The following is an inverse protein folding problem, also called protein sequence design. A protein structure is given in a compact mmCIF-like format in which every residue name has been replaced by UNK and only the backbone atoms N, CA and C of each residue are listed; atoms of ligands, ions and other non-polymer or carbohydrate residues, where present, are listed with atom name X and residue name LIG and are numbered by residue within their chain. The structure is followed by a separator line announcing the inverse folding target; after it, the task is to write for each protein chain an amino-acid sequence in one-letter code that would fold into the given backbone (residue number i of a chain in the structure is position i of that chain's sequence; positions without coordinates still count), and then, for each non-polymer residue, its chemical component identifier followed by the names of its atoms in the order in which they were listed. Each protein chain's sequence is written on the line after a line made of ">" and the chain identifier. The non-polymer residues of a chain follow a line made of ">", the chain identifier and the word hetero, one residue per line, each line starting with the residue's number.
data_IF_637250490875
#
_entry.id   IF_637250490875
#
_cell.length_a   1.000
_cell.length_b   1.000
_cell.length_c   1.000
_cell.angle_alpha   90.00
_cell.angle_beta   90.00
_cell.angle_gamma   90.00
#
_symmetry.space_group_name_H-M   'P 1'
#
loop_
_entity.id
_entity.type
_entity.pdbx_description
1 polymer ?
#
# COMPACT_ATOMS: atom_id res chain seq x y z
N UNK A 1 -6.00 21.94 -1.73
CA UNK A 1 -6.03 21.95 -0.05
C UNK A 1 -5.18 22.89 0.34
N UNK A 2 -5.69 22.85 1.69
CA UNK A 2 -5.00 24.00 2.51
C UNK A 2 -4.59 23.87 4.08
N UNK A 3 -3.23 23.49 4.36
CA UNK A 3 -2.71 23.28 5.70
C UNK A 3 -3.10 24.35 7.20
N UNK A 4 -3.61 24.09 7.81
CA UNK A 4 -3.61 24.82 9.02
C UNK A 4 -3.18 24.03 10.36
N UNK A 5 -2.12 24.83 10.66
CA UNK A 5 -0.89 24.09 12.24
C UNK A 5 -2.14 24.81 13.28
N UNK A 6 -2.24 23.52 13.82
CA UNK A 6 -2.86 23.93 15.20
C UNK A 6 -2.08 24.28 16.32
N UNK A 7 -0.89 25.02 16.47
CA UNK A 7 -0.04 24.81 17.34
C UNK A 7 0.87 23.78 16.50
N UNK A 8 1.87 23.66 17.55
CA UNK A 8 3.31 23.11 17.06
C UNK A 8 3.23 21.67 16.78
N UNK A 9 1.89 21.08 17.18
CA UNK A 9 1.97 19.50 17.18
C UNK A 9 0.69 18.87 15.83
N UNK A 10 0.27 19.87 16.09
CA UNK A 10 -1.02 19.49 15.39
C UNK A 10 -1.30 20.01 13.79
N UNK A 11 -1.52 19.37 12.26
CA UNK A 11 -1.96 20.11 11.28
C UNK A 11 -2.95 19.62 10.71
N UNK A 12 -4.19 20.54 10.57
CA UNK A 12 -5.83 20.05 9.93
C UNK A 12 -5.51 20.54 8.75
N UNK A 13 -5.95 19.34 7.43
CA UNK A 13 -5.58 19.89 5.98
C UNK A 13 -7.53 19.76 5.67
N UNK A 14 -8.00 20.48 5.43
CA UNK A 14 -9.08 20.27 4.68
C UNK A 14 -9.06 20.36 3.10
N UNK A 15 -9.79 20.15 2.33
CA UNK A 15 -9.70 19.72 1.08
C UNK A 15 -11.38 19.34 0.67
N UNK A 16 -11.51 19.93 -0.59
CA UNK A 16 -13.17 19.78 -1.00
C UNK A 16 -13.16 19.95 -2.24
N UNK A 17 -13.70 19.22 -3.07
CA UNK A 17 -14.33 18.98 -4.29
C UNK A 17 -16.08 19.27 -5.25
N UNK A 18 -15.92 20.38 -6.09
CA UNK A 18 -17.37 20.67 -6.58
C UNK A 18 -16.63 19.88 -7.96
N UNK A 19 -17.73 18.82 -8.34
CA UNK A 19 -17.75 18.82 -10.10
C UNK A 19 -19.42 19.01 -10.80
N UNK A 20 -19.16 19.20 -11.97
CA UNK A 20 -20.24 19.45 -12.77
C UNK A 20 -19.89 19.11 -13.89
N UNK A 21 -20.65 17.69 -14.49
CA UNK A 21 -20.40 17.92 -16.16
C UNK A 21 -22.15 17.97 -16.50
N UNK A 22 -22.18 18.54 -17.54
CA UNK A 22 -23.45 18.63 -18.49
C UNK A 22 -22.73 18.13 -19.86
N UNK A 23 -23.85 17.49 -20.09
CA UNK A 23 -23.66 17.03 -21.55
C UNK A 23 -25.28 17.46 -22.80
N UNK A 24 -24.67 17.90 -24.04
CA UNK A 24 -25.27 17.56 -24.91
C UNK A 24 -26.60 17.40 -24.87
N UNK A 25 -26.91 16.15 -24.34
CA UNK A 25 -28.07 14.98 -24.30
C UNK A 25 -29.04 15.95 -23.19
N UNK A 26 -28.84 16.92 -22.41
CA UNK A 26 -29.25 17.50 -21.97
C UNK A 26 -29.34 17.00 -20.21
N UNK A 27 -28.61 16.29 -19.99
CA UNK A 27 -28.13 15.49 -18.57
C UNK A 27 -27.16 16.12 -18.05
N UNK A 28 -27.07 16.55 -16.38
CA UNK A 28 -26.43 16.63 -16.05
C UNK A 28 -25.89 15.98 -14.69
N UNK A 29 -24.43 15.80 -14.33
CA UNK A 29 -24.36 15.20 -13.24
C UNK A 29 -23.02 16.00 -12.23
N UNK A 30 -23.57 16.27 -10.76
CA UNK A 30 -22.86 16.67 -9.78
C UNK A 30 -22.14 15.58 -8.91
N UNK A 31 -21.04 16.11 -8.20
CA UNK A 31 -20.04 15.00 -7.31
C UNK A 31 -19.79 16.26 -6.67
N UNK A 32 -19.65 16.08 -5.13
CA UNK A 32 -19.14 17.05 -4.23
C UNK A 32 -18.28 15.59 -3.45
N UNK A 33 -17.63 16.45 -2.83
CA UNK A 33 -16.06 15.73 -1.77
C UNK A 33 -15.69 16.18 -1.11
N UNK A 34 -15.62 15.82 0.34
CA UNK A 34 -14.70 16.25 1.24
C UNK A 34 -13.77 15.64 2.13
N UNK A 35 -12.99 16.28 2.49
CA UNK A 35 -11.86 15.33 3.21
C UNK A 35 -11.38 16.43 4.18
N UNK A 36 -11.33 16.23 5.08
CA UNK A 36 -10.45 16.65 6.59
C UNK A 36 -9.49 15.36 7.08
N UNK A 37 -8.02 15.57 6.96
CA UNK A 37 -6.75 15.60 7.67
C UNK A 37 -6.71 16.15 8.89
N UNK A 38 -6.75 15.35 10.02
CA UNK A 38 -5.84 15.99 10.94
C UNK A 38 -4.64 15.27 11.35
N UNK A 39 -3.47 15.61 11.37
CA UNK A 39 -2.26 15.16 11.11
C UNK A 39 -1.75 15.41 12.55
N UNK A 40 -1.59 14.47 13.97
CA UNK A 40 -0.60 14.79 15.29
C UNK A 40 0.67 14.29 15.21
N UNK A 41 1.23 14.85 15.05
CA UNK A 41 3.10 14.80 15.43
C UNK A 41 3.62 14.99 16.86
N UNK A 42 3.50 14.09 17.91
CA UNK A 42 4.17 14.11 19.28
C UNK A 42 4.92 14.29 19.43
N UNK A 43 5.87 13.47 18.97
CA UNK A 43 7.55 13.56 18.83
C UNK A 43 8.07 12.88 17.15
N UNK A 44 9.47 12.93 16.99
CA UNK A 44 9.57 12.55 15.82
C UNK A 44 9.87 10.50 15.74
N UNK A 45 9.42 10.01 16.93
CA UNK A 45 8.93 9.21 17.10
C UNK A 45 7.40 8.06 17.05
N UNK A 46 6.63 9.01 17.18
CA UNK A 46 5.15 9.04 17.07
C UNK A 46 4.35 10.28 16.32
N UNK A 47 3.47 8.87 15.42
CA UNK A 47 2.67 10.66 14.87
C UNK A 47 0.99 9.93 14.30
N UNK A 48 0.28 10.46 14.58
CA UNK A 48 -1.45 9.62 14.25
C UNK A 48 -1.89 10.44 13.53
N UNK A 49 -2.74 10.29 12.67
CA UNK A 49 -3.77 10.74 11.44
C UNK A 49 -5.05 9.84 11.60
N UNK A 50 -5.79 10.82 12.25
CA UNK A 50 -8.02 11.28 11.61
C UNK A 50 -8.10 11.42 10.28
N UNK A 51 -8.87 10.99 9.18
CA UNK A 51 -9.05 11.34 8.02
C UNK A 51 -10.44 11.33 8.38
N UNK A 52 -11.55 12.20 8.03
CA UNK A 52 -13.31 12.03 7.52
C UNK A 52 -12.81 12.46 5.76
N UNK A 53 -13.52 11.39 5.15
CA UNK A 53 -14.10 11.26 4.06
C UNK A 53 -15.37 11.24 3.80
N UNK A 54 -15.84 12.47 2.89
CA UNK A 54 -17.17 12.19 2.34
C UNK A 54 -16.76 12.60 0.41
N UNK A 55 -17.99 11.48 -0.53
CA UNK A 55 -18.02 11.69 -1.46
C UNK A 55 -19.27 11.22 -2.14
N UNK A 56 -20.00 12.51 -2.66
CA UNK A 56 -21.06 11.75 -2.98
C UNK A 56 -21.32 12.43 -4.38
N UNK A 57 -21.90 11.23 -5.21
CA UNK A 57 -22.45 11.64 -6.94
C UNK A 57 -23.53 11.73 -7.08
N UNK A 58 -24.42 12.76 -7.73
CA UNK A 58 -26.02 12.50 -8.50
C UNK A 58 -26.29 13.02 -9.51
N UNK A 59 -27.35 12.39 -10.29
CA UNK A 59 -27.38 12.68 -11.82
C UNK A 59 -27.36 11.72 -12.76
N UNK A 60 -28.04 11.68 -13.85
CA UNK A 60 -27.16 11.19 -14.79
C UNK A 60 -26.61 10.86 -15.88
N UNK A 61 -26.21 9.96 -16.56
CA UNK A 61 -24.66 10.54 -17.53
C UNK A 61 -25.42 9.67 -18.90
N UNK A 62 -25.13 10.00 -20.00
CA UNK A 62 -25.54 9.13 -21.09
C UNK A 62 -24.86 8.11 -21.52
N UNK A 63 -23.55 8.35 -20.57
CA UNK A 63 -22.23 7.25 -21.22
C UNK A 63 -21.63 6.16 -20.24
N UNK A 64 -21.87 5.03 -20.46
CA UNK A 64 -21.45 3.20 -19.93
C UNK A 64 -20.25 3.75 -19.45
N UNK A 65 -19.37 4.68 -19.75
CA UNK A 65 -17.81 4.53 -19.21
C UNK A 65 -17.77 6.04 -17.75
N UNK A 66 -18.74 6.61 -17.78
CA UNK A 66 -18.67 7.35 -16.52
C UNK A 66 -19.38 6.64 -15.30
N UNK A 67 -18.40 6.50 -14.63
CA UNK A 67 -18.38 5.84 -13.62
C UNK A 67 -18.87 7.14 -12.42
N UNK A 68 -20.37 6.46 -11.86
CA UNK A 68 -21.01 6.69 -10.98
C UNK A 68 -20.32 6.50 -9.58
N UNK A 69 -19.58 7.53 -9.21
CA UNK A 69 -18.90 6.98 -7.83
C UNK A 69 -20.29 6.84 -6.55
N UNK A 70 -20.02 5.26 -5.91
CA UNK A 70 -21.13 5.35 -4.85
C UNK A 70 -20.94 6.72 -3.77
N UNK A 71 -21.58 6.70 -2.53
CA UNK A 71 -21.50 7.67 -1.71
C UNK A 71 -20.28 6.45 -0.98
N UNK A 72 -19.58 7.77 -0.37
CA UNK A 72 -18.41 7.44 0.47
C UNK A 72 -18.62 8.29 1.82
N UNK A 73 -18.72 7.58 2.99
CA UNK A 73 -18.12 8.34 4.20
C UNK A 73 -18.14 7.79 5.15
N UNK A 74 -16.34 7.80 5.72
CA UNK A 74 -15.70 7.00 6.46
C UNK A 74 -14.90 8.30 7.18
N UNK A 75 -14.19 7.20 8.05
CA UNK A 75 -13.41 7.37 8.76
C UNK A 75 -12.39 6.72 9.12
N UNK A 76 -11.06 7.40 8.81
CA UNK A 76 -9.49 6.71 8.70
C UNK A 76 -9.24 6.98 10.07
N UNK A 77 -7.83 6.00 10.69
CA UNK A 77 -7.38 6.38 11.74
C UNK A 77 -6.12 5.65 11.40
N UNK A 78 -4.46 6.42 11.67
CA UNK A 78 -3.39 6.00 11.46
C UNK A 78 -2.39 6.19 12.48
N UNK A 79 -2.16 5.26 13.27
CA UNK A 79 -0.84 5.17 14.23
C UNK A 79 0.66 4.96 13.39
N UNK A 80 1.45 6.05 13.28
CA UNK A 80 2.58 5.62 13.04
C UNK A 80 3.69 5.40 14.18
N UNK A 81 4.58 4.71 14.34
CA UNK A 81 5.90 4.36 15.33
C UNK A 81 6.86 3.82 14.96
N UNK A 82 7.61 4.67 15.25
CA UNK A 82 9.49 4.75 14.43
C UNK A 82 10.63 4.65 15.71
N UNK A 83 10.60 3.66 16.92
CA UNK A 83 11.39 4.00 17.91
C UNK A 83 12.85 3.71 17.17
N UNK A 84 13.24 4.01 15.91
CA UNK A 84 14.51 4.20 15.70
C UNK A 84 14.28 4.06 14.03
N UNK A 85 15.45 4.63 13.44
CA UNK A 85 15.53 4.85 12.28
C UNK A 85 15.24 3.58 11.27
N UNK A 86 15.64 2.41 12.16
CA UNK A 86 15.46 1.05 11.61
C UNK A 86 14.32 0.50 11.65
N UNK A 87 13.55 0.93 12.14
CA UNK A 87 12.16 0.49 13.16
C UNK A 87 10.82 1.02 12.83
N UNK A 88 9.88 0.99 11.45
CA UNK A 88 8.92 1.97 11.51
C UNK A 88 7.22 0.25 11.43
N UNK A 89 6.20 0.92 12.89
CA UNK A 89 5.45 0.22 12.34
C UNK A 89 4.47 1.09 12.32
N UNK A 90 3.57 0.64 11.66
CA UNK A 90 1.94 1.62 11.02
C UNK A 90 1.06 0.28 11.63
N UNK A 91 -0.27 1.06 12.30
CA UNK A 91 -1.45 0.93 12.46
C UNK A 91 -2.10 1.31 11.78
N UNK A 92 -3.12 0.99 10.80
CA UNK A 92 -4.59 1.44 10.29
C UNK A 92 -5.66 0.57 10.23
N UNK A 93 -7.14 1.33 10.66
CA UNK A 93 -8.27 0.71 10.28
C UNK A 93 -9.10 2.35 9.86
N UNK A 94 -10.04 1.74 9.61
CA UNK A 94 -11.48 2.69 9.03
C UNK A 94 -12.64 2.36 9.50
N UNK A 95 -13.79 3.54 9.42
CA UNK A 95 -14.78 2.95 9.53
C UNK A 95 -15.67 3.46 8.50
N UNK A 96 -16.82 2.92 7.92
CA UNK A 96 -17.66 3.33 7.22
C UNK A 96 -18.84 3.60 7.56
N UNK A 97 -19.44 4.99 7.63
CA UNK A 97 -20.42 4.76 8.54
C UNK A 97 -21.59 4.84 7.26
N UNK A 98 -21.83 4.63 6.45
CA UNK A 98 -22.59 4.02 5.45
C UNK A 98 -23.40 2.58 5.90
N UNK A 99 -22.29 1.63 6.13
CA UNK A 99 -22.21 0.10 6.33
C UNK A 99 -22.38 0.08 7.71
N UNK A 100 -21.98 0.92 8.26
CA UNK A 100 -21.66 0.92 9.44
C UNK A 100 -20.64 -0.30 9.89
N UNK A 101 -19.95 -0.20 9.40
CA UNK A 101 -18.99 -1.44 9.41
C UNK A 101 -17.10 -0.66 9.56
N UNK A 102 -16.40 -1.37 10.35
CA UNK A 102 -14.58 -1.46 10.17
C UNK A 102 -14.18 -1.94 9.25
N UNK A 103 -13.22 -1.60 8.04
CA UNK A 103 -11.96 -1.54 7.64
C UNK A 103 -11.71 -2.79 8.89
N UNK A 104 -10.34 -3.94 8.30
CA UNK A 104 -9.59 -4.29 9.26
C UNK A 104 -8.57 -3.45 9.49
N UNK A 105 -8.07 -3.69 10.96
CA UNK A 105 -7.07 -3.09 11.69
C UNK A 105 -5.75 -3.59 10.78
N UNK A 106 -5.25 -3.04 10.23
CA UNK A 106 -3.96 -3.15 9.51
C UNK A 106 -2.77 -3.50 10.26
N UNK A 107 -1.62 -4.14 10.60
CA UNK A 107 -0.15 -3.54 11.27
C UNK A 107 0.61 -3.57 9.78
N UNK A 108 1.91 -2.89 9.61
CA UNK A 108 2.63 -3.36 8.75
C UNK A 108 3.67 -2.57 9.39
N UNK A 109 4.79 -3.60 10.00
CA UNK A 109 6.47 -3.13 10.27
C UNK A 109 7.51 -3.00 9.14
N UNK A 110 7.80 -2.25 9.05
CA UNK A 110 9.02 -1.91 8.12
C UNK A 110 10.53 -1.77 9.03
N UNK A 111 11.35 -2.89 8.98
CA UNK A 111 12.55 -3.01 9.33
C UNK A 111 13.62 -2.76 8.60
N UNK A 112 14.61 -2.49 8.44
CA UNK A 112 16.09 -1.56 7.95
C UNK A 112 17.20 -1.93 9.31
N UNK A 113 17.46 -3.11 9.49
CA UNK A 113 18.65 -3.23 9.81
C UNK A 113 19.85 -2.95 9.61
N UNK A 114 20.06 -2.75 8.10
CA UNK A 114 20.99 -1.87 7.51
C UNK A 114 20.88 -1.17 6.64
N UNK A 115 21.27 0.04 6.07
CA UNK A 115 21.01 0.68 4.93
C UNK A 115 20.32 0.18 3.33
N UNK A 116 21.33 -1.06 3.09
CA UNK A 116 20.94 -1.44 1.87
C UNK A 116 19.53 -3.03 2.05
N UNK A 117 19.30 -3.20 3.58
CA UNK A 117 18.48 -4.10 3.45
C UNK A 117 16.97 -3.66 4.14
N UNK A 118 15.98 -3.76 3.39
CA UNK A 118 14.34 -3.51 3.76
C UNK A 118 13.85 -4.83 3.58
N UNK A 119 13.38 -4.88 4.97
CA UNK A 119 12.00 -5.94 5.20
C UNK A 119 10.41 -5.53 5.90
N UNK A 120 9.86 -5.39 4.80
CA UNK A 120 8.18 -5.39 4.91
C UNK A 120 7.18 -6.56 6.05
N UNK A 121 6.99 -6.66 6.32
CA UNK A 121 5.85 -7.43 7.00
C UNK A 121 4.35 -7.02 7.59
N UNK A 122 3.30 -7.43 6.63
CA UNK A 122 2.21 -7.00 7.44
C UNK A 122 1.30 -7.98 7.72
N UNK A 123 0.24 -7.57 8.38
CA UNK A 123 -0.91 -8.41 8.99
C UNK A 123 -2.29 -7.62 9.17
N UNK A 124 -3.25 -8.21 9.24
CA UNK A 124 -4.46 -7.46 9.87
C UNK A 124 -5.27 -8.77 10.54
N UNK A 125 -6.72 -7.84 11.35
CA UNK A 125 -7.10 -8.56 12.29
C UNK A 125 -8.74 -7.91 11.59
N UNK A 126 -9.50 -8.79 11.53
CA UNK A 126 -11.24 -8.05 11.01
C UNK A 126 -11.70 -7.47 13.02
N UNK A 127 -11.91 -6.30 12.80
CA UNK A 127 -12.62 -5.66 14.03
C UNK A 127 -14.19 -6.25 14.03
N UNK A 128 -14.61 -6.63 13.16
CA UNK A 128 -16.03 -6.75 13.30
C UNK A 128 -16.28 -8.39 13.07
N UNK A 129 -15.37 -9.03 12.85
CA UNK A 129 -15.82 -10.86 13.70
C UNK A 129 -14.67 -10.97 14.73
N UNK A 130 -13.95 -10.26 14.98
CA UNK A 130 -12.88 -10.10 15.72
C UNK A 130 -11.74 -11.37 15.43
N UNK A 131 -11.31 -11.44 14.23
CA UNK A 131 -10.47 -12.73 13.71
C UNK A 131 -9.55 -12.16 13.15
N UNK A 132 -8.41 -12.64 13.70
CA UNK A 132 -6.86 -12.02 13.26
C UNK A 132 -6.94 -13.18 11.43
N UNK A 133 -6.37 -12.99 10.44
CA UNK A 133 -6.35 -12.99 8.88
C UNK A 133 -5.10 -14.38 9.40
N UNK A 134 -4.07 -14.46 10.45
CA UNK A 134 -3.30 -15.43 10.17
C UNK A 134 -2.33 -15.52 9.47
N UNK A 135 -2.18 -14.30 8.36
CA UNK A 135 -1.32 -13.96 7.55
C UNK A 135 -0.55 -13.23 7.31
N UNK A 136 0.92 -13.73 7.57
CA UNK A 136 2.06 -12.41 7.63
C UNK A 136 2.07 -12.06 5.70
N UNK A 137 2.14 -11.39 4.99
CA UNK A 137 2.82 -11.05 4.07
C UNK A 137 3.94 -10.34 3.71
N UNK A 138 5.20 -11.09 3.64
CA UNK A 138 6.69 -10.64 3.31
C UNK A 138 6.64 -10.31 2.52
N UNK A 139 7.99 -9.20 2.26
CA UNK A 139 8.71 -8.87 1.38
C UNK A 139 9.98 -8.47 2.07
N UNK A 140 10.99 -9.08 1.06
CA UNK A 140 12.40 -8.84 1.62
C UNK A 140 13.25 -8.16 0.25
N UNK A 141 13.92 -7.34 0.61
CA UNK A 141 15.38 -7.13 -0.52
C UNK A 141 16.30 -6.38 0.39
N UNK A 142 17.31 -7.30 0.18
CA UNK A 142 18.59 -7.78 0.32
C UNK A 142 19.85 -7.20 -0.58
N UNK A 143 20.36 -6.54 0.14
CA UNK A 143 21.84 -6.21 -0.95
C UNK A 143 22.90 -7.12 0.01
N UNK A 144 23.13 -8.38 -0.46
CA UNK A 144 24.16 -9.01 0.58
C UNK A 144 26.15 -8.54 0.54
N UNK A 145 26.06 -8.00 -1.08
CA UNK A 145 27.03 -7.16 -1.08
C UNK A 145 26.79 -6.20 -2.63
N UNK A 146 27.90 -5.55 -2.85
CA UNK A 146 28.01 -4.75 -4.34
C UNK A 146 26.85 -5.49 -5.51
N UNK A 147 27.28 -6.58 -5.25
CA UNK A 147 27.66 -7.62 -6.22
C UNK A 147 26.37 -8.62 -6.45
N UNK A 148 25.33 -9.08 -4.81
CA UNK A 148 24.87 -10.05 -4.71
C UNK A 148 23.29 -9.32 -4.01
N UNK A 149 22.27 -9.54 -4.40
CA UNK A 149 20.90 -8.98 -4.24
C UNK A 149 19.63 -10.03 -3.78
N UNK A 150 18.99 -10.39 -2.69
CA UNK A 150 18.27 -11.16 -2.48
C UNK A 150 16.60 -10.48 -2.33
N UNK A 151 15.85 -10.53 -3.10
CA UNK A 151 14.30 -10.34 -2.82
C UNK A 151 13.47 -11.37 -2.67
N UNK A 152 12.90 -11.19 -1.82
CA UNK A 152 11.58 -12.21 -1.42
C UNK A 152 10.23 -11.90 -1.41
N UNK A 153 9.46 -12.19 -1.84
CA UNK A 153 8.18 -11.65 -1.61
C UNK A 153 7.12 -12.68 -1.71
N UNK A 154 6.40 -13.04 -0.56
CA UNK A 154 5.76 -14.20 -0.32
C UNK A 154 4.08 -13.89 0.94
N UNK A 155 3.42 -15.08 1.13
CA UNK A 155 2.33 -15.29 2.28
C UNK A 155 2.65 -16.15 3.23
N UNK A 156 2.97 -15.74 4.18
CA UNK A 156 2.97 -17.03 5.28
C UNK A 156 1.59 -16.78 6.03
N UNK A 157 1.00 -18.27 5.61
CA UNK A 157 -0.51 -18.37 6.56
C UNK A 157 0.41 -19.09 7.51
N UNK A 158 -0.13 -18.90 8.97
CA UNK A 158 0.10 -19.23 10.52
C UNK A 158 -0.55 -20.64 10.96
N UNK A 159 -1.91 -20.86 10.11
CA UNK A 159 -2.53 -22.04 10.40
C UNK A 159 -1.76 -23.45 10.21
N UNK A 160 -1.02 -23.43 9.05
CA UNK A 160 -0.35 -24.93 8.19
C UNK A 160 1.15 -24.25 8.21
N UNK A 161 1.62 -23.23 8.72
CA UNK A 161 2.89 -22.72 8.02
C UNK A 161 3.10 -22.75 6.27
N UNK A 162 2.14 -22.79 5.81
CA UNK A 162 1.90 -22.46 3.85
C UNK A 162 2.32 -21.33 3.48
N UNK A 163 3.56 -21.72 2.66
CA UNK A 163 4.11 -20.44 1.60
C UNK A 163 2.75 -20.27 0.84
N UNK A 164 1.96 -19.62 0.35
CA UNK A 164 1.28 -18.88 -0.61
C UNK A 164 2.17 -17.02 -1.69
N UNK A 165 2.35 -17.81 -3.19
CA UNK A 165 2.45 -16.59 -3.70
C UNK A 165 4.37 -16.25 -3.27
N UNK A 166 4.65 -17.10 -2.85
CA UNK A 166 6.36 -17.40 -2.97
C UNK A 166 6.80 -16.78 -3.83
N UNK A 167 7.76 -15.95 -3.76
CA UNK A 167 8.67 -15.92 -5.12
C UNK A 167 10.23 -15.64 -4.53
N UNK A 168 11.35 -16.18 -4.99
CA UNK A 168 12.55 -15.73 -4.55
C UNK A 168 12.91 -15.28 -5.90
N UNK A 169 13.89 -13.91 -5.16
CA UNK A 169 14.98 -13.94 -6.92
C UNK A 169 15.87 -13.42 -6.50
N UNK A 170 17.22 -14.19 -6.65
CA UNK A 170 18.39 -13.99 -6.39
C UNK A 170 19.34 -13.05 -7.57
N UNK A 171 19.25 -12.04 -7.52
CA UNK A 171 20.33 -11.07 -8.81
C UNK A 171 21.78 -11.19 -8.18
N UNK A 172 22.53 -11.39 -9.61
CA UNK A 172 23.95 -11.55 -9.51
C UNK A 172 24.57 -10.16 -10.91
N UNK A 173 25.07 -9.31 -9.99
CA UNK A 173 25.24 -7.71 -10.94
C UNK A 173 27.12 -8.29 -11.38
N UNK A 174 26.84 -8.18 -12.56
CA UNK A 174 28.27 -8.14 -13.46
C UNK A 174 28.76 -7.23 -13.91
N UNK A 175 28.86 -5.64 -13.74
CA UNK A 175 29.07 -4.45 -13.55
C UNK A 175 27.80 -3.65 -14.78
N UNK A 176 27.84 -4.07 -15.68
CA UNK A 176 27.09 -4.23 -17.25
C UNK A 176 26.24 -4.41 -16.98
N UNK A 177 25.77 -5.91 -16.70
CA UNK A 177 24.95 -6.64 -17.10
C UNK A 177 24.41 -7.08 -15.73
N UNK A 178 22.66 -7.52 -15.50
CA UNK A 178 22.45 -8.47 -14.40
C UNK A 178 21.93 -9.55 -15.11
N UNK A 179 22.00 -10.48 -14.13
CA UNK A 179 21.38 -12.13 -13.81
C UNK A 179 20.56 -12.28 -12.91
N UNK A 180 19.04 -12.28 -12.90
CA UNK A 180 17.88 -12.86 -11.86
C UNK A 180 17.87 -14.24 -11.76
N UNK A 181 18.06 -15.21 -11.20
CA UNK A 181 17.45 -16.16 -11.25
C UNK A 181 16.37 -15.83 -10.04
N UNK A 182 15.01 -16.63 -10.42
CA UNK A 182 13.75 -16.45 -9.93
C UNK A 182 13.28 -18.11 -9.93
N UNK A 183 12.53 -18.07 -8.49
CA UNK A 183 11.89 -19.22 -8.07
C UNK A 183 10.43 -18.47 -7.63
N UNK A 184 9.47 -19.41 -8.13
CA UNK A 184 7.97 -19.23 -7.57
C UNK A 184 7.55 -20.80 -7.16
N UNK A 185 7.19 -21.11 -5.46
CA UNK A 185 7.29 -22.13 -5.72
C UNK A 185 5.58 -22.63 -5.54
N UNK A 186 4.29 -22.05 -5.95
CA UNK A 186 3.45 -21.99 -6.18
C UNK A 186 3.45 -23.15 -7.09
N UNK A 187 3.93 -22.56 -8.16
CA UNK A 187 3.72 -23.23 -9.81
C UNK A 187 5.11 -24.13 -9.93
N UNK A 188 5.62 -24.40 -9.10
CA UNK A 188 7.60 -24.51 -9.40
C UNK A 188 8.30 -24.76 -10.00
N UNK A 189 7.50 -22.97 -10.86
CA UNK A 189 8.80 -22.34 -11.79
C UNK A 189 9.49 -21.85 -11.60
N UNK A 190 10.74 -21.68 -12.88
CA UNK A 190 11.95 -20.86 -12.57
C UNK A 190 12.10 -20.07 -13.58
N UNK A 191 12.29 -18.87 -14.02
CA UNK A 191 12.80 -18.33 -15.11
C UNK A 191 14.34 -17.17 -14.47
N UNK A 192 14.88 -17.26 -15.37
CA UNK A 192 16.23 -16.09 -15.73
C UNK A 192 15.46 -15.23 -16.15
N UNK A 193 16.08 -14.16 -16.02
CA UNK A 193 16.19 -12.80 -16.18
C UNK A 193 17.84 -11.92 -16.69
N UNK A 194 18.07 -11.39 -17.94
CA UNK A 194 19.28 -11.17 -18.35
C UNK A 194 18.71 -9.54 -18.69
N UNK A 195 19.57 -8.81 -17.89
CA UNK A 195 19.83 -7.07 -17.97
C UNK A 195 20.84 -6.55 -18.45
N UNK A 196 20.99 -5.68 -19.59
CA UNK A 196 21.89 -4.98 -19.98
C UNK A 196 21.64 -3.43 -19.53
N UNK A 197 22.35 -2.97 -18.52
CA UNK A 197 22.59 -1.78 -18.26
C UNK A 197 22.44 -0.25 -19.64
N UNK A 198 22.85 -1.02 -20.55
CA UNK A 198 23.15 0.15 -21.44
C UNK A 198 21.80 -0.31 -22.20
N UNK A 199 21.20 -0.99 -22.04
CA UNK A 199 19.82 -0.90 -23.26
C UNK A 199 19.02 -0.85 -21.67
N UNK A 200 18.35 0.24 -21.52
CA UNK A 200 17.60 -0.23 -19.72
C UNK A 200 16.11 -0.13 -20.01
N UNK A 201 15.54 -0.78 -21.71
CA UNK A 201 14.29 -0.98 -21.95
C UNK A 201 14.43 -2.01 -22.44
N UNK A 202 15.56 -3.20 -22.47
CA UNK A 202 15.42 -4.35 -22.73
C UNK A 202 15.72 -5.46 -21.91
N UNK A 203 14.84 -6.41 -21.73
CA UNK A 203 15.28 -7.45 -20.52
C UNK A 203 14.35 -8.80 -21.14
N UNK A 204 15.52 -9.57 -21.25
CA UNK A 204 15.41 -10.63 -21.68
C UNK A 204 14.86 -12.01 -20.63
N UNK A 205 14.05 -12.35 -20.64
CA UNK A 205 13.26 -13.69 -19.45
C UNK A 205 12.96 -14.61 -20.48
N UNK A 206 13.25 -15.77 -19.69
CA UNK A 206 13.44 -17.39 -20.07
C UNK A 206 13.19 -17.99 -19.38
N UNK A 207 12.06 -18.81 -19.19
CA UNK A 207 11.46 -19.70 -17.94
C UNK A 207 10.81 -20.69 -18.48
N UNK A 208 10.67 -21.92 -17.42
CA UNK A 208 9.81 -22.80 -17.89
C UNK A 208 9.35 -23.32 -16.34
N UNK A 209 8.21 -24.43 -15.98
CA UNK A 209 7.37 -25.13 -15.79
C UNK A 209 8.10 -26.51 -15.28
#
# INVERSE_FOLDING_TARGET
>A
KRPFSLGKYLTLTPSGIFRQDVYLTGEARYLVGGKVDLKAVYNPYISSTLSYSYNKSVGPTPFNFDYIAPLTNTVSGKLTLKPSEKVKLDLSTNYNIITENFGKLVAKLEYKPKEDWKMNFSSSYNLNTKEWTKKINSTLDLQLSDDWRIKYKGVVDLDDFKLTNSVVGITRDLHCREITINYKQATKSFWVEFYIKAFPTEKITIGGQ
#
